data_IF_063622878223
#
_entry.id   IF_063622878223
#
_cell.length_a   1.000
_cell.length_b   1.000
_cell.length_c   1.000
_cell.angle_alpha   90.00
_cell.angle_beta   90.00
_cell.angle_gamma   90.00
#
_symmetry.space_group_name_H-M   'P 1'
#
loop_
_entity.id
_entity.type
_entity.pdbx_description
1 polymer ?
#
# COMPACT_ATOMS: atom_id res chain seq x y z
N UNK A 1 -53.22 57.27 -1.72
CA UNK A 1 -53.56 56.73 -1.13
C UNK A 1 -51.96 56.93 0.44
N UNK A 2 -52.73 57.28 1.24
CA UNK A 2 -52.02 58.55 2.32
C UNK A 2 -50.90 57.39 3.04
N UNK A 3 -49.39 58.19 3.33
CA UNK A 3 -48.43 58.07 4.00
C UNK A 3 -49.10 58.17 5.57
N UNK A 4 -48.17 57.67 6.61
CA UNK A 4 -47.98 58.11 8.19
C UNK A 4 -49.36 57.48 8.99
N UNK A 5 -48.52 56.49 9.11
CA UNK A 5 -49.12 56.56 11.06
C UNK A 5 -47.91 56.88 12.09
N UNK A 6 -47.47 58.47 12.38
CA UNK A 6 -47.07 58.58 13.37
C UNK A 6 -47.75 58.80 14.40
N UNK A 7 -47.40 58.17 15.84
CA UNK A 7 -48.17 58.17 16.66
C UNK A 7 -46.87 57.63 17.96
N UNK A 8 -45.78 58.62 18.28
CA UNK A 8 -46.29 59.08 19.76
C UNK A 8 -45.81 58.10 20.85
N UNK A 9 -45.00 57.83 21.59
CA UNK A 9 -44.91 58.83 23.01
C UNK A 9 -43.20 58.98 22.93
N UNK A 10 -42.36 59.78 23.64
CA UNK A 10 -41.60 60.67 24.47
C UNK A 10 -40.64 59.63 25.46
N UNK A 11 -39.45 59.77 25.00
CA UNK A 11 -38.45 60.64 25.80
C UNK A 11 -37.34 59.76 26.41
N UNK A 12 -36.42 60.10 26.25
CA UNK A 12 -35.60 60.33 27.94
C UNK A 12 -35.60 59.26 28.82
N UNK A 13 -34.09 58.27 28.68
CA UNK A 13 -32.79 59.26 29.68
C UNK A 13 -31.89 58.11 29.11
N UNK A 14 -30.60 58.61 28.98
CA UNK A 14 -29.03 58.38 29.02
C UNK A 14 -28.33 57.59 29.84
N UNK A 15 -27.51 56.87 28.96
CA UNK A 15 -26.46 56.10 29.91
C UNK A 15 -26.31 55.22 30.09
N UNK A 16 -24.97 54.64 30.93
CA UNK A 16 -23.75 54.45 29.66
C UNK A 16 -22.98 53.03 29.78
N UNK A 17 -22.24 52.88 28.32
CA UNK A 17 -22.02 51.35 28.01
C UNK A 17 -21.35 50.40 28.95
N UNK A 18 -22.16 49.31 29.37
CA UNK A 18 -21.36 48.75 30.56
C UNK A 18 -20.32 47.89 29.46
N UNK A 19 -19.21 48.07 29.80
CA UNK A 19 -17.70 47.40 30.10
C UNK A 19 -17.70 46.13 30.71
N UNK A 20 -18.43 45.09 30.36
CA UNK A 20 -18.60 44.08 31.03
C UNK A 20 -17.98 42.95 30.22
N UNK A 21 -16.19 42.93 30.21
CA UNK A 21 -15.60 41.39 29.97
C UNK A 21 -16.27 40.59 29.34
N UNK A 22 -16.45 40.83 27.94
CA UNK A 22 -15.84 39.67 27.10
C UNK A 22 -14.67 38.99 27.24
N UNK A 23 -14.46 38.27 28.42
CA UNK A 23 -13.69 36.74 28.87
C UNK A 23 -13.67 36.07 26.60
N UNK A 24 -12.50 36.90 26.32
CA UNK A 24 -12.14 35.84 25.15
C UNK A 24 -11.70 35.01 25.96
N UNK A 25 -12.25 33.93 25.52
CA UNK A 25 -11.16 32.21 25.76
C UNK A 25 -10.77 32.13 24.99
N UNK A 26 -9.23 31.78 25.35
CA UNK A 26 -8.39 31.75 24.20
C UNK A 26 -8.46 30.43 23.93
N UNK A 27 -8.98 30.30 22.72
CA UNK A 27 -9.07 29.29 22.17
C UNK A 27 -7.96 28.61 21.64
N UNK A 28 -7.03 28.41 22.68
CA UNK A 28 -5.85 27.68 21.99
C UNK A 28 -6.35 26.34 21.21
N UNK A 29 -6.49 25.96 19.98
CA UNK A 29 -6.60 25.16 19.55
C UNK A 29 -5.33 24.45 19.45
N UNK A 30 -5.76 23.01 20.25
CA UNK A 30 -4.71 22.06 20.97
C UNK A 30 -4.31 20.90 19.73
N UNK A 31 -4.16 21.52 18.68
CA UNK A 31 -4.32 20.55 17.22
C UNK A 31 -2.91 21.01 16.05
N UNK A 32 -2.26 21.72 17.10
CA UNK A 32 -0.23 21.79 16.26
C UNK A 32 0.36 21.11 17.32
N UNK A 33 0.27 19.58 17.39
CA UNK A 33 1.28 18.55 17.99
C UNK A 33 1.94 18.41 17.01
N UNK A 34 3.12 19.68 16.77
CA UNK A 34 4.60 19.42 16.01
C UNK A 34 5.05 17.64 16.22
N UNK A 35 4.77 16.82 15.46
CA UNK A 35 4.87 15.87 14.99
C UNK A 35 6.90 15.93 15.40
N UNK A 36 7.05 15.77 16.04
CA UNK A 36 9.17 16.17 16.31
C UNK A 36 9.28 15.12 14.84
N UNK A 37 10.49 16.15 14.28
CA UNK A 37 10.77 15.50 12.77
C UNK A 37 11.18 13.52 13.42
N UNK A 38 12.17 13.68 13.83
CA UNK A 38 12.17 12.05 14.47
C UNK A 38 10.93 11.53 14.63
N UNK A 39 9.87 11.00 15.15
CA UNK A 39 8.35 10.30 15.24
C UNK A 39 8.18 10.27 13.34
N UNK A 40 8.12 11.61 12.54
CA UNK A 40 8.25 11.43 11.42
C UNK A 40 8.59 10.23 10.57
N UNK A 41 10.06 10.64 11.01
CA UNK A 41 11.04 9.70 10.43
C UNK A 41 10.38 8.27 10.63
N UNK A 42 10.91 7.99 11.81
CA UNK A 42 10.17 6.69 12.27
C UNK A 42 9.08 6.22 11.76
N UNK A 43 7.97 6.86 11.17
CA UNK A 43 6.60 6.82 10.73
C UNK A 43 6.63 5.98 9.27
N UNK A 44 7.19 6.91 9.24
CA UNK A 44 7.87 6.52 7.04
C UNK A 44 8.39 5.31 7.56
N UNK A 45 9.52 5.07 8.08
CA UNK A 45 10.08 3.54 8.04
C UNK A 45 9.30 2.74 8.46
N UNK A 46 8.64 2.82 9.50
CA UNK A 46 7.51 1.37 9.82
C UNK A 46 6.54 1.43 8.62
N UNK A 47 6.26 2.73 7.85
CA UNK A 47 4.96 2.16 6.61
C UNK A 47 6.14 1.40 5.68
N UNK A 48 6.88 1.86 5.12
CA UNK A 48 7.98 1.17 4.53
C UNK A 48 8.29 -0.41 4.31
N UNK A 49 8.42 -0.66 5.96
CA UNK A 49 8.80 -2.26 6.37
C UNK A 49 7.43 -2.86 6.23
N UNK A 50 5.61 -2.37 6.77
CA UNK A 50 4.61 -2.73 6.66
C UNK A 50 4.57 -3.23 5.31
N UNK A 51 4.51 -1.97 4.53
CA UNK A 51 4.35 -2.73 2.95
C UNK A 51 5.60 -3.55 2.19
N UNK A 52 6.76 -3.58 2.68
CA UNK A 52 7.50 -4.82 2.41
C UNK A 52 6.76 -6.28 2.88
N UNK A 53 6.60 -6.20 4.24
CA UNK A 53 6.22 -7.49 4.83
C UNK A 53 4.86 -7.79 4.60
N UNK A 54 3.95 -6.36 4.07
CA UNK A 54 2.52 -7.31 3.16
C UNK A 54 2.93 -7.96 1.96
N UNK A 55 3.94 -7.83 1.02
CA UNK A 55 4.30 -8.56 -0.05
C UNK A 55 4.47 -9.74 0.47
N UNK A 56 5.91 -9.71 1.15
CA UNK A 56 6.56 -10.81 1.56
C UNK A 56 5.70 -12.30 1.08
N UNK A 57 4.17 -12.66 1.60
CA UNK A 57 3.54 -13.91 1.54
C UNK A 57 3.66 -14.48 0.57
N UNK A 58 2.93 -13.40 -0.90
CA UNK A 58 2.47 -13.53 -2.30
C UNK A 58 4.20 -14.29 -2.72
N UNK A 59 4.90 -13.40 -2.58
CA UNK A 59 6.45 -13.59 -3.12
C UNK A 59 7.10 -15.23 -2.83
N UNK A 60 7.13 -15.22 -1.39
CA UNK A 60 7.23 -16.91 -1.00
C UNK A 60 6.54 -17.86 -1.01
N UNK A 61 4.82 -17.83 -1.12
CA UNK A 61 4.28 -18.36 -1.85
C UNK A 61 4.09 -18.74 -3.37
N UNK A 62 4.28 -17.82 -4.45
CA UNK A 62 4.92 -18.05 -5.31
C UNK A 62 6.40 -18.86 -5.57
N UNK A 63 7.36 -18.80 -4.72
CA UNK A 63 8.38 -19.24 -4.79
C UNK A 63 8.25 -20.64 -4.57
N UNK A 64 7.32 -21.07 -3.91
CA UNK A 64 6.90 -22.22 -3.42
C UNK A 64 6.22 -23.33 -4.75
N UNK A 65 5.45 -22.61 -5.20
CA UNK A 65 5.00 -23.38 -6.46
C UNK A 65 5.94 -23.33 -7.50
N UNK A 66 6.94 -22.26 -7.97
CA UNK A 66 7.83 -22.93 -8.82
C UNK A 66 8.98 -23.78 -8.11
N UNK A 67 8.92 -23.71 -7.08
CA UNK A 67 9.94 -24.89 -6.86
C UNK A 67 9.09 -26.19 -6.99
N UNK A 68 8.15 -26.41 -6.69
CA UNK A 68 7.39 -27.63 -7.21
C UNK A 68 7.00 -27.70 -8.27
N UNK A 69 7.23 -26.80 -9.34
CA UNK A 69 6.94 -26.94 -11.33
C UNK A 69 8.16 -26.99 -11.58
N UNK A 70 9.33 -26.85 -11.63
CA UNK A 70 10.40 -27.22 -12.13
C UNK A 70 11.49 -27.48 -11.62
N UNK A 71 11.23 -28.16 -10.14
CA UNK A 71 12.35 -28.87 -8.99
C UNK A 71 13.20 -28.01 -9.05
N UNK A 72 13.70 -26.66 -8.92
CA UNK A 72 14.76 -26.09 -8.22
C UNK A 72 14.85 -25.50 -6.59
N UNK A 73 15.90 -25.45 -6.47
CA UNK A 73 16.34 -24.79 -5.23
C UNK A 73 15.18 -23.30 -4.65
N UNK A 74 14.82 -22.28 -3.71
CA UNK A 74 14.45 -21.38 -3.94
C UNK A 74 14.64 -20.30 -4.19
N UNK A 75 16.72 -20.08 -4.08
CA UNK A 75 16.95 -18.95 -4.49
C UNK A 75 16.49 -18.88 -6.27
N UNK A 76 16.68 -19.63 -6.49
CA UNK A 76 16.55 -20.13 -8.35
C UNK A 76 15.19 -19.69 -8.84
N UNK A 77 14.78 -20.16 -7.42
CA UNK A 77 12.91 -19.72 -8.09
C UNK A 77 12.53 -18.13 -8.14
N UNK A 78 13.30 -17.61 -6.86
CA UNK A 78 13.23 -16.13 -7.19
C UNK A 78 13.80 -15.33 -7.77
N UNK A 79 15.14 -15.86 -7.98
CA UNK A 79 15.94 -15.01 -8.90
C UNK A 79 15.16 -15.46 -10.87
N UNK A 80 14.42 -15.99 -10.57
CA UNK A 80 13.52 -16.63 -11.82
C UNK A 80 12.32 -15.60 -11.75
N UNK A 81 11.14 -15.45 -10.37
CA UNK A 81 10.38 -14.34 -10.41
C UNK A 81 10.95 -13.13 -10.35
N UNK A 82 12.41 -12.61 -10.60
CA UNK A 82 12.79 -10.73 -10.49
C UNK A 82 13.07 -10.96 -12.17
N UNK A 83 13.78 -12.20 -12.57
CA UNK A 83 14.06 -11.92 -14.26
C UNK A 83 12.67 -11.41 -14.76
N UNK A 84 11.60 -12.32 -14.36
CA UNK A 84 10.38 -12.07 -15.18
C UNK A 84 10.06 -10.81 -15.14
N UNK A 85 10.03 -10.29 -13.61
CA UNK A 85 9.47 -8.78 -13.08
C UNK A 85 10.01 -7.75 -13.75
N UNK A 86 11.46 -7.84 -14.12
CA UNK A 86 11.55 -6.94 -14.56
C UNK A 86 11.99 -6.70 -16.46
N UNK A 87 11.59 -7.99 -17.03
CA UNK A 87 11.26 -8.28 -18.25
C UNK A 87 9.99 -7.96 -18.97
N UNK A 88 9.11 -8.15 -17.64
CA UNK A 88 7.50 -7.74 -18.07
C UNK A 88 7.31 -5.96 -17.66
N UNK A 89 8.53 -5.91 -16.71
CA UNK A 89 8.18 -4.43 -16.21
C UNK A 89 6.80 -4.55 -14.95
N UNK A 90 6.55 -5.44 -14.63
CA UNK A 90 5.82 -5.88 -13.47
C UNK A 90 6.11 -5.79 -12.37
N UNK A 91 5.51 -5.15 -11.50
CA UNK A 91 6.20 -5.22 -9.74
C UNK A 91 5.95 -6.86 -9.14
N UNK A 92 7.17 -7.09 -8.99
CA UNK A 92 7.40 -8.35 -8.49
C UNK A 92 5.97 -9.22 -7.52
N UNK A 93 5.69 -8.18 -6.67
CA UNK A 93 4.56 -8.78 -5.68
C UNK A 93 3.30 -8.99 -6.28
N UNK A 94 2.83 -8.36 -7.84
CA UNK A 94 2.02 -8.21 -8.32
C UNK A 94 1.87 -9.37 -9.63
N UNK A 95 3.17 -9.85 -9.92
CA UNK A 95 3.64 -10.94 -10.72
C UNK A 95 3.48 -12.12 -9.86
N UNK A 96 4.19 -12.38 -8.44
CA UNK A 96 3.79 -13.26 -7.74
C UNK A 96 2.02 -13.98 -7.37
N UNK A 97 0.69 -12.63 -6.95
CA UNK A 97 0.24 -12.73 -7.16
C UNK A 97 -0.70 -13.37 -8.25
N UNK A 98 -0.39 -12.77 -9.63
CA UNK A 98 -1.01 -13.53 -10.84
C UNK A 98 -0.59 -15.29 -11.14
N UNK A 99 0.95 -15.39 -10.82
CA UNK A 99 0.92 -16.77 -10.89
C UNK A 99 0.52 -17.38 -9.49
N UNK A 100 0.25 -17.00 -8.77
CA UNK A 100 -0.59 -18.24 -7.46
C UNK A 100 -2.07 -18.03 -7.94
N UNK A 101 -2.32 -17.04 -8.73
CA UNK A 101 -4.07 -17.16 -9.12
C UNK A 101 -3.99 -17.90 -9.81
N UNK A 102 -3.08 -18.52 -11.18
CA UNK A 102 -3.07 -19.32 -12.43
C UNK A 102 -2.59 -20.56 -11.89
N UNK A 103 -1.98 -20.76 -10.61
CA UNK A 103 -1.39 -22.20 -9.58
C UNK A 103 -2.76 -22.45 -9.25
N UNK A 104 -3.37 -21.54 -8.31
CA UNK A 104 -5.04 -22.28 -8.05
C UNK A 104 -6.11 -22.58 -8.87
N UNK A 105 -5.91 -22.67 -10.06
CA UNK A 105 -6.97 -23.11 -11.25
C UNK A 105 -6.99 -24.22 -11.32
N UNK A 106 -8.56 -24.75 -11.21
CA UNK A 106 -8.93 -25.47 -10.59
C UNK A 106 -9.86 -26.34 -12.30
N UNK A 107 -10.00 -25.68 -12.94
CA UNK A 107 -10.79 -25.89 -14.38
C UNK A 107 -10.75 -27.48 -15.11
N UNK A 108 -10.19 -27.88 -14.37
CA UNK A 108 -10.14 -29.68 -14.90
C UNK A 108 -8.78 -29.91 -15.28
N UNK A 109 -7.53 -29.36 -15.36
CA UNK A 109 -6.30 -29.89 -15.27
C UNK A 109 -5.04 -29.41 -14.02
N UNK A 110 -4.36 -29.79 -13.36
CA UNK A 110 -3.94 -29.07 -12.32
C UNK A 110 -2.79 -28.42 -13.01
N UNK A 111 -2.22 -27.13 -12.67
CA UNK A 111 -1.39 -26.47 -13.28
C UNK A 111 -1.47 -25.94 -14.59
N UNK A 112 -2.57 -26.58 -15.39
CA UNK A 112 -3.07 -26.34 -17.15
C UNK A 112 -2.61 -24.36 -17.53
N UNK A 113 -3.77 -23.80 -16.19
CA UNK A 113 -3.38 -22.87 -16.09
C UNK A 113 -1.70 -21.79 -16.07
N UNK A 114 -1.08 -22.44 -15.24
CA UNK A 114 -0.23 -21.99 -14.78
C UNK A 114 0.88 -21.77 -15.59
N UNK A 115 0.72 -22.78 -16.29
CA UNK A 115 1.90 -23.65 -17.56
C UNK A 115 1.67 -22.67 -18.62
N UNK A 116 0.16 -22.14 -19.10
CA UNK A 116 -0.02 -20.84 -20.12
C UNK A 116 0.24 -19.64 -19.52
N UNK A 117 0.09 -19.47 -18.45
CA UNK A 117 0.90 -18.13 -17.66
C UNK A 117 2.67 -18.18 -18.11
N UNK A 118 3.29 -19.36 -17.58
CA UNK A 118 4.13 -19.34 -17.21
C UNK A 118 4.95 -19.30 -19.19
N UNK A 119 4.40 -19.65 -20.24
CA UNK A 119 4.87 -20.23 -21.47
C UNK A 119 5.01 -18.81 -21.92
N UNK A 120 3.63 -17.70 -21.58
CA UNK A 120 3.55 -16.42 -22.31
C UNK A 120 4.49 -15.24 -21.47
N UNK A 121 5.39 -15.68 -20.36
CA UNK A 121 6.83 -15.03 -20.09
C UNK A 121 7.61 -15.05 -20.65
N UNK A 122 8.86 -13.67 -20.60
CA UNK A 122 9.96 -14.05 -21.49
C UNK A 122 10.84 -14.92 -20.63
N UNK A 123 11.63 -15.74 -21.47
CA UNK A 123 12.88 -17.11 -21.39
C UNK A 123 12.34 -17.89 -20.48
N UNK A 124 10.92 -18.46 -20.36
CA UNK A 124 10.17 -19.28 -20.28
C UNK A 124 10.62 -20.94 -20.31
N UNK A 125 11.39 -21.14 -21.18
CA UNK A 125 11.93 -22.53 -21.49
C UNK A 125 13.18 -22.51 -22.56
N UNK A 126 13.25 -21.13 -22.72
CA UNK A 126 14.98 -20.39 -23.39
C UNK A 126 16.03 -20.20 -22.25
N UNK A 127 16.65 -21.20 -21.89
CA UNK A 127 18.25 -21.10 -20.60
C UNK A 127 17.61 -21.30 -19.20
N UNK A 128 17.22 -22.64 -18.64
CA UNK A 128 18.40 -23.22 -17.78
C UNK A 128 19.47 -23.10 -18.23
N UNK A 129 19.97 -22.26 -18.51
CA UNK A 129 22.04 -22.16 -18.79
C UNK A 129 21.56 -22.50 -16.87
N UNK A 130 22.88 -23.09 -16.69
CA UNK A 130 22.62 -23.65 -15.12
C UNK A 130 22.45 -22.75 -14.21
N UNK A 131 21.94 -22.93 -13.21
CA UNK A 131 21.50 -21.89 -12.15
C UNK A 131 22.72 -22.11 -12.13
N UNK A 132 23.65 -20.95 -11.40
CA UNK A 132 25.40 -20.94 -10.45
C UNK A 132 24.71 -21.95 -9.41
N UNK A 133 25.86 -22.65 -9.44
CA UNK A 133 25.53 -23.91 -8.26
C UNK A 133 25.57 -23.45 -7.26
N UNK A 134 24.52 -22.74 -6.32
CA UNK A 134 24.79 -22.63 -5.00
C UNK A 134 25.05 -23.91 -4.16
N UNK A 135 25.87 -24.63 -4.47
CA UNK A 135 26.46 -25.71 -3.96
C UNK A 135 25.19 -26.01 -2.82
N UNK A 136 24.18 -27.02 -3.39
CA UNK A 136 23.81 -28.15 -2.36
C UNK A 136 24.50 -28.41 -1.63
N UNK A 137 24.63 -27.82 -0.54
CA UNK A 137 25.11 -28.48 1.09
C UNK A 137 24.13 -29.52 1.49
N UNK A 138 24.19 -30.68 1.22
CA UNK A 138 23.89 -32.15 1.53
C UNK A 138 24.88 -31.68 3.14
N UNK A 139 23.80 -32.15 4.18
CA UNK A 139 24.34 -32.17 5.23
C UNK A 139 23.03 -32.77 5.99
#
# INVERSE_FOLDING_TARGET
MHTNQIELIKDRHNGPPTDAAHLSLVGTSLTDVAVAPEVAELSQEIEALRRRLANLPAIEQAKGVLIGFYAVDADAAFALLVRWSQHTNIKLHRLASDLITAANDTSGHPHAQLRIFIDQLPNSTARLSPIPDFGTTSR
#
